data_IF_498417367464
#
_entry.id   IF_498417367464
#
_cell.length_a   1.000
_cell.length_b   1.000
_cell.length_c   1.000
_cell.angle_alpha   90.00
_cell.angle_beta   90.00
_cell.angle_gamma   90.00
#
_symmetry.space_group_name_H-M   'P 1'
#
loop_
_entity.id
_entity.type
_entity.pdbx_description
1 polymer ?
#
# COMPACT_ATOMS: atom_id res chain seq x y z
N UNK A 1 10.98 -10.51 -2.80
CA UNK A 1 9.77 -10.57 -2.00
C UNK A 1 8.94 -10.60 -2.93
N UNK A 2 7.76 -11.50 -2.64
CA UNK A 2 6.78 -11.89 -3.45
C UNK A 2 5.42 -11.48 -2.48
N UNK A 3 4.27 -10.52 -3.09
CA UNK A 3 3.09 -10.33 -2.65
C UNK A 3 1.89 -11.16 -2.97
N UNK A 4 1.34 -11.70 -1.96
CA UNK A 4 -0.21 -12.09 -3.33
C UNK A 4 -1.35 -11.59 -1.85
N UNK A 5 -2.63 -10.59 -2.40
CA UNK A 5 -3.67 -10.73 -1.79
C UNK A 5 -5.07 -11.59 -2.65
N UNK A 6 -5.66 -12.53 -2.07
CA UNK A 6 -6.86 -12.73 -2.45
C UNK A 6 -7.95 -12.68 -1.76
N UNK A 7 -9.07 -12.12 -2.47
CA UNK A 7 -10.24 -11.85 -2.06
C UNK A 7 -11.65 -12.52 -2.89
N UNK A 8 -12.76 -12.39 -2.45
CA UNK A 8 -14.54 -12.90 -3.21
C UNK A 8 -14.12 -11.65 -4.55
N UNK A 9 -13.47 -10.21 -4.58
CA UNK A 9 -14.14 -9.43 -5.41
C UNK A 9 -12.71 -9.05 -6.77
N UNK A 10 -11.63 -9.79 -5.72
CA UNK A 10 -10.58 -9.76 -6.74
C UNK A 10 -9.18 -10.31 -6.36
N UNK A 11 -8.00 -10.26 -6.56
CA UNK A 11 -6.89 -11.01 -6.14
C UNK A 11 -5.82 -9.99 -6.94
N UNK A 12 -4.81 -10.15 -6.00
CA UNK A 12 -3.45 -9.18 -6.32
C UNK A 12 -2.26 -10.16 -6.51
N UNK A 13 -1.34 -10.09 -7.40
CA UNK A 13 0.36 -10.54 -7.38
C UNK A 13 1.22 -9.62 -7.84
N UNK A 14 2.38 -9.61 -6.80
CA UNK A 14 3.16 -8.75 -7.25
C UNK A 14 4.38 -9.60 -8.42
N UNK A 15 4.96 -8.93 -9.13
CA UNK A 15 6.34 -9.86 -9.86
C UNK A 15 6.50 -10.46 -9.24
N UNK A 16 7.68 -11.69 -8.96
CA UNK A 16 8.77 -12.10 -8.94
C UNK A 16 9.89 -11.45 -8.75
N UNK A 17 9.66 -10.46 -9.23
CA UNK A 17 11.39 -9.85 -9.35
C UNK A 17 12.24 -9.86 -10.21
N UNK A 18 12.35 -10.73 -10.98
CA UNK A 18 13.08 -11.65 -12.34
C UNK A 18 12.04 -11.38 -13.69
N UNK A 19 10.94 -11.97 -14.11
CA UNK A 19 10.29 -11.71 -14.93
C UNK A 19 8.78 -11.82 -15.26
N UNK A 20 8.00 -12.08 -13.94
CA UNK A 20 6.94 -11.22 -13.43
C UNK A 20 6.55 -10.15 -13.44
N UNK A 21 5.46 -9.96 -14.16
CA UNK A 21 4.95 -7.92 -13.63
C UNK A 21 3.87 -8.35 -12.59
N UNK A 22 3.53 -7.23 -12.26
CA UNK A 22 2.53 -7.46 -10.88
C UNK A 22 1.17 -7.40 -12.20
N UNK A 23 0.28 -8.20 -11.41
CA UNK A 23 -0.85 -8.53 -12.31
C UNK A 23 -2.55 -8.43 -11.13
N UNK A 24 -3.38 -7.92 -11.00
CA UNK A 24 -4.36 -8.03 -10.64
C UNK A 24 -5.68 -9.04 -11.63
N UNK A 25 -6.82 -9.21 -11.01
CA UNK A 25 -8.05 -9.69 -11.43
C UNK A 25 -9.07 -9.01 -10.14
N UNK A 26 -9.96 -7.98 -11.16
CA UNK A 26 -11.33 -7.92 -10.13
C UNK A 26 -12.23 -8.05 -10.86
N UNK A 27 -13.42 -8.88 -10.62
CA UNK A 27 -14.72 -9.53 -10.84
C UNK A 27 -15.51 -8.15 -11.38
N UNK A 28 -15.43 -7.19 -11.20
CA UNK A 28 -16.32 -6.10 -11.85
C UNK A 28 -15.65 -5.77 -12.98
N UNK A 29 -14.42 -6.61 -13.56
CA UNK A 29 -14.00 -6.01 -14.98
C UNK A 29 -13.97 -7.43 -15.59
N UNK A 30 -14.48 -8.14 -15.12
CA UNK A 30 -14.61 -9.86 -15.96
C UNK A 30 -15.29 -10.79 -14.49
N UNK A 31 -16.24 -11.57 -15.03
CA UNK A 31 -16.60 -12.66 -14.82
C UNK A 31 -16.32 -14.24 -14.72
N UNK A 32 -15.04 -14.50 -15.18
CA UNK A 32 -14.18 -15.28 -15.24
C UNK A 32 -13.01 -14.77 -14.26
N UNK A 33 -12.08 -15.57 -14.21
CA UNK A 33 -10.53 -15.09 -13.34
C UNK A 33 -9.87 -14.79 -14.86
N UNK A 34 -9.76 -13.80 -14.72
CA UNK A 34 -8.72 -12.84 -15.93
C UNK A 34 -7.60 -12.13 -15.28
N UNK A 35 -6.24 -12.44 -14.98
CA UNK A 35 -5.43 -11.31 -15.15
C UNK A 35 -5.21 -10.38 -15.82
N UNK A 36 -4.73 -9.07 -15.77
CA UNK A 36 -4.67 -8.12 -16.33
C UNK A 36 -3.07 -7.29 -15.53
N UNK A 37 -2.26 -7.20 -16.14
CA UNK A 37 -1.34 -6.17 -15.70
C UNK A 37 -2.04 -5.15 -14.76
N UNK A 38 -1.12 -4.68 -13.96
CA UNK A 38 -1.46 -3.82 -13.32
C UNK A 38 -1.47 -2.45 -13.58
N UNK A 39 -0.10 -2.17 -14.42
CA UNK A 39 0.53 -1.28 -15.16
C UNK A 39 -0.84 -0.81 -16.08
N UNK A 40 -1.80 -1.47 -16.68
CA UNK A 40 -2.40 -1.27 -17.97
C UNK A 40 -4.14 -0.19 -16.96
N UNK A 41 -4.09 -0.73 -15.27
CA UNK A 41 -4.96 0.21 -15.19
C UNK A 41 -4.73 1.23 -14.20
N UNK A 42 -3.81 1.69 -14.79
CA UNK A 42 -2.86 3.14 -13.90
C UNK A 42 -3.64 4.01 -14.01
N UNK A 43 -4.16 3.92 -15.89
CA UNK A 43 -5.14 5.22 -15.89
C UNK A 43 -6.34 5.49 -15.36
N UNK A 44 -7.01 4.22 -15.11
CA UNK A 44 -8.06 4.44 -14.12
C UNK A 44 -8.22 4.31 -12.75
N UNK A 45 -7.03 3.97 -11.97
CA UNK A 45 -6.68 4.05 -10.63
C UNK A 45 -6.33 4.66 -9.55
N UNK A 46 -5.27 5.29 -10.61
CA UNK A 46 -4.39 5.89 -9.87
C UNK A 46 -5.14 7.46 -9.80
N UNK A 47 -4.39 7.97 -8.80
CA UNK A 47 -5.01 9.38 -8.60
C UNK A 47 -4.51 10.08 -9.29
N UNK A 48 -4.69 11.40 -10.01
CA UNK A 48 -4.28 12.63 -11.39
C UNK A 48 -2.85 12.91 -10.52
N UNK A 49 -2.68 13.43 -9.58
CA UNK A 49 -1.09 13.78 -9.35
C UNK A 49 -0.10 12.29 -9.33
N UNK A 50 -0.50 11.52 -9.54
CA UNK A 50 0.68 9.97 -9.81
C UNK A 50 0.25 9.99 -11.19
N UNK A 51 -0.29 10.32 -12.05
CA UNK A 51 -0.53 10.13 -13.79
C UNK A 51 0.43 10.89 -14.35
N UNK A 52 0.50 12.23 -13.59
CA UNK A 52 1.60 12.90 -14.15
C UNK A 52 2.24 14.12 -12.98
N UNK A 53 3.43 13.26 -12.34
CA UNK A 53 3.84 14.07 -11.36
C UNK A 53 5.07 15.11 -12.03
N UNK A 54 5.11 16.30 -11.07
CA UNK A 54 6.10 17.00 -11.62
C UNK A 54 7.75 16.17 -11.12
N UNK A 55 8.52 17.22 -11.82
CA UNK A 55 9.91 16.57 -12.43
C UNK A 55 10.45 16.34 -10.64
N UNK A 56 10.67 17.51 -9.79
CA UNK A 56 10.77 16.98 -8.42
C UNK A 56 10.09 15.26 -7.91
N UNK A 57 9.23 15.30 -8.12
CA UNK A 57 8.93 13.61 -7.67
C UNK A 57 9.26 12.39 -8.50
N UNK A 58 9.32 13.01 -9.68
CA UNK A 58 10.04 11.61 -10.55
C UNK A 58 11.37 11.39 -10.01
N UNK A 59 12.02 12.64 -9.85
CA UNK A 59 13.57 12.82 -9.10
C UNK A 59 13.53 12.36 -7.91
N UNK A 60 12.41 11.60 -7.03
CA UNK A 60 12.63 11.91 -5.71
C UNK A 60 12.73 10.10 -5.69
N UNK A 61 13.34 9.44 -4.31
CA UNK A 61 13.55 8.08 -3.91
C UNK A 61 12.09 7.19 -4.37
N UNK A 62 11.91 6.32 -3.95
CA UNK A 62 11.16 4.82 -3.91
C UNK A 62 10.34 5.72 -5.08
N UNK A 63 10.38 5.57 -6.18
CA UNK A 63 9.79 6.17 -7.92
C UNK A 63 8.80 7.73 -7.55
N UNK A 64 9.34 8.48 -6.47
CA UNK A 64 8.41 9.29 -6.08
C UNK A 64 7.74 9.16 -5.15
N UNK A 65 8.02 8.10 -4.08
CA UNK A 65 6.94 8.08 -3.26
C UNK A 65 7.79 9.09 -1.98
N UNK A 66 8.85 9.21 -1.87
CA UNK A 66 9.15 10.07 -0.87
C UNK A 66 8.96 11.49 -1.18
N UNK A 67 9.03 12.09 -2.09
CA UNK A 67 7.92 13.39 -2.34
C UNK A 67 6.65 13.45 -2.36
N UNK A 68 5.92 12.42 -2.33
CA UNK A 68 4.66 12.52 -2.06
C UNK A 68 4.07 12.60 -0.56
N UNK A 69 4.80 11.84 0.50
CA UNK A 69 4.90 11.91 1.54
C UNK A 69 4.91 13.28 2.43
N UNK A 70 6.14 13.91 1.92
CA UNK A 70 6.67 15.35 2.16
C UNK A 70 5.69 16.15 1.77
N UNK A 71 5.01 16.25 0.98
CA UNK A 71 4.13 16.82 0.57
C UNK A 71 2.50 17.26 1.18
N UNK A 72 2.20 15.53 1.28
CA UNK A 72 1.02 15.02 2.08
C UNK A 72 1.43 16.00 3.31
N UNK A 73 2.29 15.70 4.70
CA UNK A 73 3.00 16.29 5.54
C UNK A 73 2.52 18.02 5.99
N UNK A 74 3.49 18.34 4.46
CA UNK A 74 3.79 19.83 4.79
C UNK A 74 1.95 20.21 4.07
N UNK A 75 1.48 19.98 3.57
CA UNK A 75 -0.26 20.50 2.75
C UNK A 75 -1.04 20.24 4.15
N UNK A 76 -0.70 19.27 4.72
CA UNK A 76 -1.79 18.72 6.04
C UNK A 76 -1.17 19.77 7.27
N UNK A 77 -0.46 20.42 7.89
CA UNK A 77 0.11 21.66 8.18
C UNK A 77 -0.35 23.15 7.62
N UNK A 78 -0.30 22.90 6.34
CA UNK A 78 -0.31 24.26 5.91
C UNK A 78 -1.84 24.71 6.09
N UNK A 79 -2.57 23.54 5.46
CA UNK A 79 -4.12 23.75 5.13
C UNK A 79 -4.87 23.53 6.23
N UNK A 80 -4.42 23.18 7.75
CA UNK A 80 -4.81 22.03 8.91
C UNK A 80 -5.66 21.60 8.42
N UNK A 81 -5.61 20.09 7.38
CA UNK A 81 -6.08 18.97 7.42
C UNK A 81 -5.68 18.27 7.87
N UNK A 82 -6.41 17.39 8.05
CA UNK A 82 -5.88 15.57 8.23
C UNK A 82 -4.93 14.99 7.20
N UNK A 83 -3.84 14.57 7.59
CA UNK A 83 -2.99 13.92 6.36
C UNK A 83 -3.82 12.76 6.05
N UNK A 84 -3.61 12.17 4.41
CA UNK A 84 -4.27 10.84 3.96
C UNK A 84 -3.77 9.59 5.07
N UNK A 85 -2.68 9.75 5.78
CA UNK A 85 -1.97 8.67 6.30
C UNK A 85 -1.53 9.37 7.83
N UNK A 86 -3.25 9.81 8.39
CA UNK A 86 -2.54 9.75 9.62
C UNK A 86 -2.66 8.92 10.89
N UNK A 87 -1.99 9.28 12.19
CA UNK A 87 -1.31 8.35 12.89
C UNK A 87 -1.62 6.74 13.28
N UNK A 88 -3.53 6.59 12.98
CA UNK A 88 -4.02 5.47 13.59
C UNK A 88 -4.26 4.62 11.89
N UNK A 89 -3.81 4.95 11.23
CA UNK A 89 -3.44 4.68 9.94
C UNK A 89 -2.13 4.10 9.92
N UNK A 90 -1.09 4.79 10.45
CA UNK A 90 0.24 4.63 10.51
C UNK A 90 0.52 3.39 11.35
N UNK A 91 -0.05 3.48 12.62
CA UNK A 91 0.04 2.77 13.55
C UNK A 91 -0.60 1.23 12.92
N UNK A 92 -1.71 0.84 12.52
CA UNK A 92 -2.44 0.04 11.68
C UNK A 92 -1.45 -0.97 10.93
N UNK A 93 -0.47 0.07 9.74
CA UNK A 93 0.24 -0.61 9.30
C UNK A 93 1.28 -1.07 9.84
N UNK A 94 1.95 -0.60 10.56
CA UNK A 94 3.20 -0.88 11.38
C UNK A 94 3.24 -1.58 12.54
N UNK A 95 2.27 -1.83 13.11
CA UNK A 95 2.05 -2.84 14.41
C UNK A 95 1.90 -4.24 14.25
N UNK A 96 0.86 -4.64 12.98
CA UNK A 96 1.85 -6.20 12.54
C UNK A 96 3.18 -6.71 12.13
N UNK A 97 3.88 -5.72 11.55
CA UNK A 97 5.41 -6.09 11.52
C UNK A 97 6.44 -6.01 12.98
N UNK A 98 5.33 -5.05 13.89
CA UNK A 98 6.50 -5.06 15.25
C UNK A 98 5.92 -6.73 15.80
N UNK A 99 4.94 -6.63 15.76
CA UNK A 99 4.10 -7.79 16.83
C UNK A 99 4.71 -9.50 15.92
N UNK A 100 4.82 -9.50 15.15
CA UNK A 100 5.04 -10.70 13.99
C UNK A 100 6.79 -11.13 14.26
N UNK A 101 7.54 -10.34 15.03
CA UNK A 101 8.45 -10.42 15.67
C UNK A 101 8.02 -11.18 17.02
N UNK A 102 7.54 -10.79 17.51
CA UNK A 102 7.15 -11.51 19.28
C UNK A 102 6.62 -12.74 18.86
N UNK A 103 5.58 -12.92 17.79
CA UNK A 103 5.14 -14.27 16.83
C UNK A 103 6.57 -15.49 16.88
N UNK A 104 7.31 -14.60 16.26
CA UNK A 104 8.64 -15.34 15.93
C UNK A 104 9.62 -15.66 16.87
N UNK A 105 9.62 -15.08 18.08
CA UNK A 105 10.30 -15.29 19.31
C UNK A 105 9.38 -16.81 20.06
N UNK A 106 8.21 -16.56 19.99
CA UNK A 106 7.11 -17.39 20.40
C UNK A 106 6.73 -18.67 19.80
N UNK A 107 7.96 -19.20 19.13
CA UNK A 107 7.47 -20.19 18.12
C UNK A 107 6.67 -20.28 17.07
N UNK A 108 6.57 -18.96 16.46
CA UNK A 108 5.04 -18.79 15.87
C UNK A 108 3.77 -19.29 16.15
N UNK A 109 3.43 -18.78 17.30
CA UNK A 109 2.73 -18.44 17.97
C UNK A 109 1.75 -17.51 17.75
N UNK A 110 -0.01 -17.80 17.35
CA UNK A 110 -0.85 -16.46 17.56
C UNK A 110 -0.61 -15.49 18.29
N UNK A 111 -0.18 -14.10 18.19
CA UNK A 111 -0.69 -12.70 18.72
C UNK A 111 -1.59 -12.04 18.37
N UNK A 112 -2.28 -11.17 19.26
CA UNK A 112 -3.08 -10.19 19.02
C UNK A 112 -1.98 -9.17 18.45
N UNK A 113 -2.54 -8.34 17.16
CA UNK A 113 -2.35 -7.27 16.99
C UNK A 113 -2.65 -5.95 17.61
N UNK A 114 -2.26 -5.48 18.77
CA UNK A 114 -3.02 -4.50 19.80
C UNK A 114 -3.34 -3.26 18.65
N UNK A 115 -4.82 -2.70 19.14
CA UNK A 115 -5.08 -1.06 18.86
C UNK A 115 -4.89 -0.50 19.50
N UNK A 116 -4.15 0.44 18.57
CA UNK A 116 -3.16 1.63 19.19
C UNK A 116 -4.53 2.60 19.68
N UNK A 117 -5.89 2.78 19.02
CA UNK A 117 -6.91 3.45 19.30
C UNK A 117 -6.80 3.09 21.23
N UNK A 118 -6.97 2.08 21.63
CA UNK A 118 -7.35 1.80 22.85
C UNK A 118 -5.90 2.33 23.87
N UNK A 119 -4.81 2.91 23.20
CA UNK A 119 -3.98 3.03 24.11
C UNK A 119 -4.26 4.74 24.86
N UNK A 120 -3.93 4.48 25.96
CA UNK A 120 -4.36 5.54 27.08
C UNK A 120 -2.97 6.05 28.00
#
# INVERSE_FOLDING_TARGET
>A
THYALQGTEGAYESGDGFQGVPKVWLRSRSSAPKWEPLEDLGQEFLPEYWKNPPSEAEAAGHGGGDYWEVEDFVRAITEGKEPPIGIDAAMDMTLPGLVSQQSLASGSSWVAVPDSRNWT
#
